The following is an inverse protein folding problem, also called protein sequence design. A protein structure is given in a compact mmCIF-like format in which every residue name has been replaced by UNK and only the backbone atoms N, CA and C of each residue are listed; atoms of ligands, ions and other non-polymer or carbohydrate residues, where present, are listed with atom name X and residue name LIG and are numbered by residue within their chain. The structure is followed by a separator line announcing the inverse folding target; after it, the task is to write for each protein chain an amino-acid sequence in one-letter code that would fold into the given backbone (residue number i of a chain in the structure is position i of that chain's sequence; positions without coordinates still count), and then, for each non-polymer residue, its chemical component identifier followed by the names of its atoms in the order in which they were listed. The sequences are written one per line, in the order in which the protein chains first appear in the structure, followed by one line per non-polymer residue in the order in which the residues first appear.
data_IF_230617955713
#
_entry.id   IF_230617955713
#
_cell.length_a   1.000
_cell.length_b   1.000
_cell.length_c   1.000
_cell.angle_alpha   90.00
_cell.angle_beta   90.00
_cell.angle_gamma   90.00
#
_symmetry.space_group_name_H-M   'P 1'
#
loop_
_entity.id
_entity.type
_entity.pdbx_description
1 polymer ?
#
# COMPACT_ATOMS: atom_id res chain seq x y z
N UNK A 1 -26.57 -6.88 3.09
CA UNK A 1 -26.37 -7.65 2.03
C UNK A 1 -24.89 -8.78 2.32
N UNK A 2 -25.49 -10.10 1.88
CA UNK A 2 -24.21 -11.35 2.43
C UNK A 2 -23.89 -11.89 0.96
N UNK A 3 -23.02 -11.25 0.33
CA UNK A 3 -22.27 -11.48 -0.96
C UNK A 3 -20.69 -11.73 -1.14
N UNK A 4 -20.88 -12.73 -1.00
CA UNK A 4 -19.44 -13.21 -1.66
C UNK A 4 -18.61 -13.71 -2.79
N UNK A 5 -17.61 -12.82 -3.12
CA UNK A 5 -16.90 -13.14 -4.24
C UNK A 5 -15.60 -14.16 -4.39
N UNK A 6 -15.35 -14.58 -5.44
CA UNK A 6 -14.16 -15.84 -5.24
C UNK A 6 -13.40 -15.45 -6.18
N UNK A 7 -11.68 -16.04 -6.04
CA UNK A 7 -10.93 -15.37 -6.32
C UNK A 7 -9.91 -17.18 -6.58
N UNK A 8 -9.23 -17.70 -7.71
CA UNK A 8 -8.54 -18.91 -7.56
C UNK A 8 -6.88 -17.91 -7.86
N UNK A 9 -5.98 -18.69 -7.10
CA UNK A 9 -4.43 -18.34 -7.11
C UNK A 9 -4.14 -19.30 -8.21
N UNK A 10 -2.89 -18.68 -8.49
CA UNK A 10 -2.39 -17.93 -8.51
C UNK A 10 -2.55 -16.46 -8.55
N UNK A 11 -2.42 -15.56 -7.34
CA UNK A 11 -2.99 -14.07 -7.54
C UNK A 11 -1.46 -13.70 -7.68
N UNK A 12 -0.81 -13.23 -8.75
CA UNK A 12 0.82 -13.17 -9.44
C UNK A 12 1.09 -11.43 -9.17
N UNK A 13 0.38 -10.69 -8.83
CA UNK A 13 0.33 -9.20 -9.11
C UNK A 13 -0.35 -8.47 -7.86
N UNK A 14 -0.41 -7.19 -7.50
CA UNK A 14 -0.92 -6.86 -6.43
C UNK A 14 -2.15 -5.92 -6.45
N UNK A 15 -2.27 -5.93 -7.86
CA UNK A 15 -3.65 -5.13 -8.77
C UNK A 15 -4.89 -6.49 -8.72
N UNK A 16 -4.64 -7.90 -8.71
CA UNK A 16 -5.55 -9.37 -8.57
C UNK A 16 -5.87 -9.59 -7.41
N UNK A 17 -5.13 -8.64 -6.61
CA UNK A 17 -5.75 -9.31 -5.41
C UNK A 17 -7.08 -8.69 -4.76
N UNK A 18 -7.29 -9.62 -3.98
CA UNK A 18 -8.76 -9.19 -2.64
C UNK A 18 -8.31 -8.27 -1.57
N UNK A 19 -9.50 -7.22 -1.52
CA UNK A 19 -9.29 -5.81 -1.18
C UNK A 19 -9.74 -5.88 0.17
N UNK A 20 -9.21 -5.42 1.27
CA UNK A 20 -9.93 -4.89 2.77
C UNK A 20 -9.33 -3.36 2.56
N UNK A 21 -10.77 -2.63 3.38
CA UNK A 21 -9.90 -1.61 4.39
C UNK A 21 -10.93 -0.63 5.12
N UNK A 22 -10.34 -0.24 6.10
CA UNK A 22 -11.29 0.88 6.97
C UNK A 22 -11.15 2.09 6.98
N UNK A 23 -11.19 3.01 5.32
CA UNK A 23 -11.14 3.93 5.50
C UNK A 23 -9.84 4.78 5.62
N UNK A 24 -8.65 3.87 7.22
CA UNK A 24 -7.45 4.41 7.13
C UNK A 24 -6.55 3.30 6.29
N UNK A 25 -6.97 2.37 6.86
CA UNK A 25 -5.90 1.02 6.31
C UNK A 25 -6.30 0.27 5.41
N UNK A 26 -5.57 0.00 4.33
CA UNK A 26 -5.85 -0.66 2.90
C UNK A 26 -4.89 -1.70 3.36
N UNK A 27 -5.70 -3.02 2.52
CA UNK A 27 -5.12 -4.43 2.58
C UNK A 27 -5.05 -4.72 1.05
N UNK A 28 -4.24 -5.33 0.20
CA UNK A 28 -4.76 -6.10 -0.52
C UNK A 28 -3.69 -7.77 -1.02
N UNK A 29 -4.45 -8.58 -0.77
CA UNK A 29 -4.27 -9.66 -0.31
C UNK A 29 -4.35 -10.64 -1.86
N UNK A 30 -2.96 -11.09 -2.30
CA UNK A 30 -2.64 -11.72 -3.25
C UNK A 30 -1.76 -12.63 -2.65
N UNK A 31 -1.07 -13.55 -3.82
CA UNK A 31 0.20 -14.31 -3.51
C UNK A 31 0.38 -15.86 -4.72
N UNK A 32 1.15 -16.76 -4.89
CA UNK A 32 1.31 -17.95 -5.17
C UNK A 32 2.25 -18.63 -4.30
N UNK A 33 1.92 -20.03 -4.96
CA UNK A 33 2.45 -21.41 -4.49
C UNK A 33 2.32 -21.43 -2.81
N UNK A 34 3.48 -20.94 -1.61
CA UNK A 34 3.14 -21.46 -0.59
C UNK A 34 3.46 -19.59 0.25
N UNK A 35 3.30 -18.81 -0.61
CA UNK A 35 3.63 -17.75 -0.54
C UNK A 35 2.22 -16.22 -0.11
N UNK A 36 1.40 -16.39 0.48
CA UNK A 36 0.79 -15.18 0.58
C UNK A 36 0.89 -13.75 1.22
N UNK A 37 0.84 -12.77 0.44
CA UNK A 37 1.35 -11.30 0.31
C UNK A 37 0.21 -10.57 0.66
N UNK A 38 0.82 -10.20 1.68
CA UNK A 38 -0.45 -8.49 2.60
C UNK A 38 0.47 -7.31 2.17
N UNK A 39 -0.08 -6.61 0.87
CA UNK A 39 0.17 -5.57 0.74
C UNK A 39 -0.28 -4.21 1.82
N UNK A 40 -0.29 -3.30 1.95
CA UNK A 40 -0.67 -2.27 3.09
C UNK A 40 -0.44 -0.83 1.99
N UNK A 41 -1.26 0.04 2.36
CA UNK A 41 -1.29 1.54 2.02
C UNK A 41 -2.01 2.25 3.17
N UNK A 42 -1.85 3.46 3.52
CA UNK A 42 -2.81 4.31 4.55
C UNK A 42 -2.79 5.43 3.48
N UNK A 43 -4.06 6.07 3.84
CA UNK A 43 -4.37 7.11 2.65
C UNK A 43 -4.12 8.22 3.90
N UNK A 44 -3.56 8.45 5.20
CA UNK A 44 -3.30 9.55 5.51
C UNK A 44 -1.18 9.62 5.10
N UNK A 45 -0.83 8.21 4.41
CA UNK A 45 0.81 8.43 4.26
C UNK A 45 0.92 9.18 3.35
N UNK A 46 1.41 10.29 2.94
CA UNK A 46 1.89 11.54 2.19
C UNK A 46 3.14 11.81 2.00
N UNK A 47 4.30 12.26 1.09
CA UNK A 47 5.11 13.12 1.34
C UNK A 47 4.45 14.62 0.60
N UNK A 48 4.46 15.38 1.34
CA UNK A 48 3.97 16.49 0.98
C UNK A 48 4.75 17.48 0.31
N UNK A 49 5.78 17.34 0.01
CA UNK A 49 7.00 17.96 -0.08
C UNK A 49 6.80 18.10 -1.70
N UNK A 50 7.54 18.91 -2.21
CA UNK A 50 7.49 19.25 -3.95
C UNK A 50 5.98 20.00 -3.70
N UNK A 51 5.72 20.31 -3.14
CA UNK A 51 3.93 21.62 -3.27
C UNK A 51 4.29 22.75 -4.10
N UNK A 52 3.24 23.17 -4.81
CA UNK A 52 3.80 24.52 -5.46
C UNK A 52 3.27 25.59 -4.67
N UNK A 53 4.33 26.57 -4.06
CA UNK A 53 3.68 27.94 -3.14
C UNK A 53 2.86 28.44 -3.86
N UNK A 54 1.65 28.74 -2.92
CA UNK A 54 0.52 29.96 -3.38
C UNK A 54 1.41 31.45 -3.54
N UNK A 55 1.18 31.93 -4.75
CA UNK A 55 1.80 33.63 -4.68
C UNK A 55 0.34 34.41 -5.48
N UNK A 56 0.90 35.80 -5.09
CA UNK A 56 -0.40 36.60 -5.42
C UNK A 56 -0.58 36.92 -6.27
N UNK A 57 0.45 35.99 -8.08
CA UNK A 57 0.29 36.35 -9.64
C UNK A 57 -0.93 34.92 -9.49
N UNK A 58 -1.62 33.94 -8.84
CA UNK A 58 -2.10 32.95 -8.57
C UNK A 58 -3.42 33.70 -8.15
N UNK A 59 -4.45 34.92 -8.16
CA UNK A 59 -5.31 35.53 -7.83
C UNK A 59 -6.19 35.16 -8.83
N UNK A 60 -7.50 35.19 -8.25
CA UNK A 60 -8.82 34.91 -9.46
C UNK A 60 -8.55 36.23 -10.54
N UNK A 61 -8.48 37.06 -9.69
CA UNK A 61 -8.30 38.50 -11.21
C UNK A 61 -7.47 37.85 -12.02
N UNK A 62 -6.44 37.45 -11.83
CA UNK A 62 -5.16 37.39 -12.57
C UNK A 62 -5.77 36.07 -13.90
N UNK A 63 -5.77 35.26 -13.41
CA UNK A 63 -6.50 33.85 -13.63
C UNK A 63 -8.00 34.11 -14.46
N UNK A 64 -8.44 35.17 -14.30
CA UNK A 64 -9.77 35.43 -14.97
C UNK A 64 -9.02 36.41 -16.12
N UNK A 65 -8.32 37.11 -16.06
CA UNK A 65 -7.77 38.11 -16.68
C UNK A 65 -7.49 37.31 -18.40
N UNK A 66 -6.22 36.38 -17.96
CA UNK A 66 -5.67 35.28 -18.95
C UNK A 66 -6.97 34.84 -19.82
N UNK A 67 -7.98 34.27 -18.99
CA UNK A 67 -8.90 33.77 -19.91
C UNK A 67 -9.95 34.44 -20.43
N UNK A 68 -10.21 35.69 -20.62
CA UNK A 68 -10.99 36.66 -21.46
C UNK A 68 -9.92 37.34 -22.19
N UNK A 69 -7.97 36.89 -22.37
CA UNK A 69 -7.82 37.65 -23.23
C UNK A 69 -7.28 36.12 -24.41
N UNK A 70 -8.04 34.84 -23.66
CA UNK A 70 -7.18 33.19 -24.30
C UNK A 70 -5.90 33.60 -24.24
N UNK A 71 -5.47 33.47 -23.16
CA UNK A 71 -4.11 33.70 -22.85
C UNK A 71 -3.44 33.01 -22.15
N UNK A 72 -3.37 31.11 -22.96
CA UNK A 72 -2.94 29.92 -22.68
C UNK A 72 -1.57 29.72 -21.93
N UNK A 73 -0.41 30.49 -22.72
CA UNK A 73 0.79 30.38 -22.22
C UNK A 73 0.83 31.47 -20.72
N UNK A 74 0.14 32.34 -20.39
CA UNK A 74 -0.04 33.48 -19.48
C UNK A 74 -0.24 32.26 -18.30
N UNK A 75 -1.39 31.85 -18.71
CA UNK A 75 -2.24 30.74 -17.61
C UNK A 75 -1.09 30.04 -17.12
N UNK A 76 -0.57 29.28 -18.17
CA UNK A 76 0.31 28.31 -17.64
C UNK A 76 1.28 28.55 -16.63
N UNK A 77 2.12 29.77 -17.17
CA UNK A 77 3.03 31.46 -16.49
C UNK A 77 2.80 31.02 -15.08
N UNK A 78 1.25 31.63 -14.64
CA UNK A 78 1.21 31.55 -13.29
C UNK A 78 0.94 30.34 -12.23
N UNK A 79 1.57 29.20 -12.81
CA UNK A 79 1.34 28.17 -12.25
C UNK A 79 2.67 27.02 -12.50
N UNK A 80 3.17 27.45 -13.56
CA UNK A 80 4.38 26.93 -13.90
C UNK A 80 5.62 26.82 -12.50
N UNK A 81 6.27 26.22 -11.77
CA UNK A 81 6.54 25.73 -10.98
C UNK A 81 8.14 26.40 -11.35
N UNK A 82 8.89 27.17 -10.26
CA UNK A 82 9.66 28.24 -10.59
C UNK A 82 11.17 27.37 -10.06
N UNK A 83 11.02 26.42 -9.76
CA UNK A 83 12.43 25.50 -9.57
C UNK A 83 12.00 24.14 -8.61
N UNK A 84 12.57 23.12 -9.00
CA UNK A 84 12.96 21.58 -8.29
C UNK A 84 13.49 21.72 -7.09
N UNK A 85 13.06 21.72 -6.21
CA UNK A 85 14.13 21.30 -4.81
C UNK A 85 15.00 20.01 -4.88
N UNK A 86 15.86 19.91 -4.59
CA UNK A 86 16.94 18.86 -4.22
C UNK A 86 16.77 18.19 -3.09
N UNK A 87 16.50 16.44 -3.46
CA UNK A 87 15.87 15.99 -2.32
C UNK A 87 14.33 16.03 -2.12
N UNK A 88 13.66 16.60 -2.91
CA UNK A 88 12.36 16.56 -2.68
C UNK A 88 11.36 16.36 -4.16
N UNK A 89 10.15 15.60 -3.97
CA UNK A 89 9.35 15.00 -5.24
C UNK A 89 8.95 16.17 -5.87
N UNK A 90 8.89 15.91 -7.49
CA UNK A 90 8.31 16.90 -8.11
C UNK A 90 7.33 17.35 -7.81
N UNK A 91 6.35 16.26 -7.02
CA UNK A 91 4.91 16.61 -6.62
C UNK A 91 4.79 16.23 -5.38
N UNK A 92 3.84 16.65 -4.34
CA UNK A 92 3.19 15.60 -3.52
C UNK A 92 2.37 14.28 -4.02
N UNK A 93 2.84 13.50 -3.51
CA UNK A 93 2.91 11.85 -3.33
C UNK A 93 2.33 11.10 -2.66
N UNK A 94 1.53 9.68 -2.81
CA UNK A 94 1.22 9.22 -1.68
C UNK A 94 2.64 8.08 -1.30
N UNK A 95 2.46 8.12 0.05
CA UNK A 95 4.12 7.10 0.07
C UNK A 95 3.68 5.72 0.52
N UNK A 96 4.14 4.73 -0.56
CA UNK A 96 3.35 3.28 -0.24
C UNK A 96 4.09 2.71 0.89
N UNK A 97 3.41 2.03 1.79
CA UNK A 97 4.06 1.56 2.84
C UNK A 97 4.96 0.08 2.63
N UNK A 98 4.78 -0.69 1.99
CA UNK A 98 5.33 -2.39 1.79
C UNK A 98 4.33 -3.13 2.07
N UNK A 99 4.50 -4.34 2.47
CA UNK A 99 4.03 -5.94 3.19
C UNK A 99 4.68 -6.77 3.79
N UNK A 100 3.77 -7.41 4.08
CA UNK A 100 3.67 -8.80 4.92
C UNK A 100 3.94 -9.73 4.05
N UNK A 101 5.17 -10.93 4.01
CA UNK A 101 4.92 -12.39 3.22
C UNK A 101 4.70 -13.22 4.44
N UNK A 102 3.04 -13.96 3.98
CA UNK A 102 2.89 -15.34 4.91
C UNK A 102 3.56 -16.49 4.34
N UNK A 103 4.72 -16.92 4.74
CA UNK A 103 5.83 -17.97 4.07
C UNK A 103 5.08 -18.95 4.95
N UNK A 104 4.64 -20.02 3.74
CA UNK A 104 4.22 -21.67 4.59
C UNK A 104 5.07 -22.18 3.99
N UNK A 105 4.72 -23.61 4.38
CA UNK A 105 5.45 -24.69 4.28
C UNK A 105 6.00 -25.11 2.94
N UNK A 106 6.91 -25.14 2.50
CA UNK A 106 7.28 -25.27 1.20
C UNK A 106 6.33 -26.75 0.28
N UNK A 107 5.83 -27.31 0.64
CA UNK A 107 4.55 -27.79 -0.35
C UNK A 107 3.25 -27.25 0.51
N UNK A 108 3.09 -26.57 0.92
CA UNK A 108 1.75 -25.62 1.04
C UNK A 108 1.21 -25.15 -0.70
N UNK A 109 0.03 -25.00 -1.11
CA UNK A 109 0.02 -24.34 -2.56
C UNK A 109 -1.58 -23.55 -1.75
N UNK A 110 -1.56 -22.13 -2.21
CA UNK A 110 -2.52 -21.34 -1.93
C UNK A 110 -3.62 -21.62 -3.20
N UNK A 111 -4.61 -22.03 -2.98
CA UNK A 111 -5.68 -22.52 -3.79
C UNK A 111 -7.10 -21.68 -3.91
N UNK A 112 -7.87 -21.11 -3.16
CA UNK A 112 -9.00 -20.38 -3.49
C UNK A 112 -9.35 -18.82 -2.18
N UNK A 113 -9.37 -17.69 -3.00
CA UNK A 113 -9.55 -16.78 -1.62
C UNK A 113 -11.17 -16.06 -2.18
N UNK A 114 -11.78 -16.34 -0.58
CA UNK A 114 -12.96 -15.48 -0.59
C UNK A 114 -13.17 -13.41 0.06
N UNK A 115 -14.12 -13.39 -0.60
CA UNK A 115 -14.34 -12.30 0.52
C UNK A 115 -16.32 -12.27 0.75
N UNK A 116 -16.02 -12.07 2.02
CA UNK A 116 -17.70 -11.87 2.13
C UNK A 116 -17.92 -10.35 2.31
N UNK A 117 -18.38 -9.52 1.69
CA UNK A 117 -18.42 -8.56 2.00
C UNK A 117 -19.48 -7.97 3.28
N UNK A 118 -20.26 -8.14 3.44
CA UNK A 118 -21.45 -8.29 4.64
C UNK A 118 -20.15 -8.15 5.95
N UNK A 119 -19.38 -9.22 5.62
CA UNK A 119 -18.54 -9.17 7.14
C UNK A 119 -17.56 -8.34 7.28
N UNK A 120 -16.98 -7.91 5.71
CA UNK A 120 -15.77 -7.62 5.62
C UNK A 120 -14.60 -8.48 5.79
N UNK A 121 -14.69 -9.64 5.76
CA UNK A 121 -13.96 -10.94 5.56
C UNK A 121 -13.06 -11.30 4.73
N UNK A 122 -12.18 -11.29 4.63
CA UNK A 122 -11.16 -12.34 3.27
C UNK A 122 -10.92 -13.62 4.31
N UNK A 123 -10.70 -14.91 3.58
CA UNK A 123 -10.62 -16.31 3.73
C UNK A 123 -9.71 -16.38 2.36
N UNK A 124 -8.32 -16.91 2.61
CA UNK A 124 -7.54 -17.54 2.13
C UNK A 124 -7.81 -18.81 2.41
N UNK A 125 -8.05 -20.39 1.09
CA UNK A 125 -7.75 -21.56 1.19
C UNK A 125 -6.40 -22.34 0.78
N UNK A 126 -5.98 -23.20 1.11
CA UNK A 126 -4.92 -23.82 0.70
C UNK A 126 -4.79 -25.23 1.13
N UNK A 127 -4.40 -25.98 0.76
CA UNK A 127 -3.71 -27.63 1.59
C UNK A 127 -2.20 -27.25 1.62
N UNK A 128 -1.72 -28.14 2.30
CA UNK A 128 -0.24 -28.50 2.98
C UNK A 128 -0.54 -30.16 2.36
N UNK A 129 0.18 -30.80 1.27
CA UNK A 129 -0.17 -32.01 0.95
C UNK A 129 -1.71 -32.63 0.67
N UNK A 130 -1.82 -33.49 1.99
CA UNK A 130 -3.43 -33.28 1.54
C UNK A 130 -4.57 -33.02 2.74
N UNK A 131 -3.79 -32.04 3.50
CA UNK A 131 -4.38 -31.36 4.78
C UNK A 131 -4.63 -30.13 4.29
N UNK A 132 -5.91 -29.83 4.22
CA UNK A 132 -6.37 -28.23 4.08
C UNK A 132 -6.05 -26.98 5.20
N UNK A 133 -5.46 -26.19 4.92
CA UNK A 133 -5.57 -25.21 6.03
C UNK A 133 -6.61 -23.57 5.12
N UNK A 134 -6.61 -22.93 6.27
CA UNK A 134 -7.11 -21.57 5.63
C UNK A 134 -6.49 -20.35 6.45
N UNK A 135 -6.61 -19.58 5.97
CA UNK A 135 -6.28 -17.94 6.72
C UNK A 135 -6.97 -16.95 6.62
N UNK A 136 -7.99 -16.52 7.62
CA UNK A 136 -9.22 -15.64 7.84
C UNK A 136 -8.46 -13.99 8.07
N UNK A 137 -8.60 -12.78 7.60
CA UNK A 137 -8.00 -11.77 7.53
C UNK A 137 -8.81 -11.07 7.72
N UNK A 138 -8.92 -9.90 8.72
CA UNK A 138 -9.59 -8.69 8.91
C UNK A 138 -9.27 -7.69 9.07
N UNK A 139 -9.62 -6.30 9.10
CA UNK A 139 -9.53 -5.21 9.10
C UNK A 139 -9.93 -4.64 10.28
N UNK A 140 -9.54 -3.87 11.48
CA UNK A 140 -10.19 -3.58 12.64
C UNK A 140 -11.19 -1.92 12.00
N UNK A 141 -11.63 -1.92 12.99
CA UNK A 141 -12.76 -0.73 11.91
C UNK A 141 -12.33 0.66 12.64
N UNK A 142 -11.83 0.58 13.69
CA UNK A 142 -11.53 1.88 14.03
C UNK A 142 -10.00 2.05 14.71
N UNK A 143 -9.17 1.16 14.25
CA UNK A 143 -7.52 0.79 14.11
C UNK A 143 -7.23 0.85 12.96
N UNK A 144 -6.18 1.66 12.61
CA UNK A 144 -5.36 1.02 11.44
C UNK A 144 -4.29 -0.28 11.97
N UNK A 145 -5.22 -1.52 12.16
CA UNK A 145 -5.05 -2.91 12.79
C UNK A 145 -5.98 -4.04 11.50
N UNK A 146 -4.79 -5.14 11.30
CA UNK A 146 -5.68 -5.65 10.74
C UNK A 146 -5.09 -6.85 11.95
N UNK A 147 -5.90 -8.29 11.73
CA UNK A 147 -5.77 -9.66 12.14
C UNK A 147 -5.61 -10.78 11.16
N UNK A 148 -4.84 -11.59 10.98
CA UNK A 148 -4.23 -12.90 10.53
C UNK A 148 -4.75 -14.11 11.31
N UNK A 149 -5.97 -14.69 11.61
CA UNK A 149 -6.04 -15.71 11.78
C UNK A 149 -6.02 -17.33 11.05
N UNK A 150 -5.08 -18.23 11.45
CA UNK A 150 -4.83 -19.55 10.61
C UNK A 150 -5.80 -20.66 11.49
N UNK A 151 -6.20 -21.47 10.84
CA UNK A 151 -6.45 -23.16 10.89
C UNK A 151 -5.87 -23.92 9.72
N UNK A 152 -5.03 -25.03 10.51
CA UNK A 152 -4.58 -26.14 10.02
C UNK A 152 -3.47 -25.89 9.34
N UNK A 153 -2.88 -24.68 9.52
CA UNK A 153 -1.25 -23.99 9.30
C UNK A 153 -0.51 -24.25 10.16
N UNK A 154 0.52 -25.27 10.05
CA UNK A 154 1.75 -26.23 10.74
C UNK A 154 2.70 -24.99 11.08
N UNK A 155 3.41 -24.85 9.70
CA UNK A 155 4.59 -23.68 10.00
C UNK A 155 4.32 -22.46 9.08
N UNK A 156 4.78 -21.20 9.68
CA UNK A 156 3.87 -20.01 9.31
C UNK A 156 5.78 -19.23 9.21
N UNK A 157 5.74 -18.61 8.76
CA UNK A 157 7.05 -17.58 8.84
C UNK A 157 6.43 -16.14 8.42
N UNK A 158 6.75 -14.66 8.81
CA UNK A 158 6.30 -13.79 8.31
C UNK A 158 7.42 -12.83 8.50
N UNK A 159 7.91 -12.15 6.75
CA UNK A 159 8.63 -11.58 6.45
C UNK A 159 8.09 -9.77 6.49
N UNK A 160 9.12 -8.87 6.67
CA UNK A 160 8.87 -7.64 6.85
C UNK A 160 9.23 -7.30 5.32
N UNK A 161 8.72 -6.37 4.22
CA UNK A 161 9.23 -6.57 2.87
C UNK A 161 8.51 -4.97 3.42
N UNK A 162 10.02 -4.06 3.38
CA UNK A 162 9.06 -2.59 3.34
C UNK A 162 9.30 -2.23 1.34
N UNK A 163 8.53 -1.18 1.68
CA UNK A 163 8.80 -0.60 -0.08
C UNK A 163 9.98 -0.79 -0.47
N UNK A 164 10.40 -0.07 0.35
CA UNK A 164 12.22 0.52 0.23
C UNK A 164 12.89 -1.00 -0.95
N UNK A 165 12.84 -1.98 -0.57
CA UNK A 165 13.25 -3.24 -1.75
C UNK A 165 13.04 -2.95 -3.12
N UNK A 166 11.33 -2.44 -2.81
CA UNK A 166 11.42 -2.23 -4.42
C UNK A 166 12.11 -0.41 -5.11
N UNK A 167 11.86 0.43 -4.52
CA UNK A 167 11.45 1.87 -4.74
C UNK A 167 12.84 2.32 -3.90
N UNK A 168 13.68 1.53 -3.32
CA UNK A 168 14.71 2.15 -2.25
C UNK A 168 15.45 3.28 -3.47
N UNK A 169 16.18 3.23 -4.90
CA UNK A 169 16.50 4.11 -5.42
C UNK A 169 16.36 5.10 -5.97
N UNK A 170 14.94 4.94 -6.01
CA UNK A 170 13.69 6.45 -5.67
C UNK A 170 13.58 7.23 -4.82
N UNK A 171 13.36 6.40 -3.39
CA UNK A 171 13.36 7.24 -2.66
C UNK A 171 14.51 7.75 -1.75
N UNK A 172 15.65 7.14 -2.22
CA UNK A 172 17.23 7.94 -1.90
C UNK A 172 17.37 9.50 -2.27
N UNK A 173 16.56 9.30 -3.96
CA UNK A 173 16.78 10.50 -4.75
C UNK A 173 15.81 11.89 -4.15
N UNK A 174 14.58 11.46 -3.31
CA UNK A 174 14.12 12.43 -2.18
C UNK A 174 14.17 12.00 -1.18
N UNK A 175 15.54 11.96 -0.31
CA UNK A 175 15.79 12.22 0.69
C UNK A 175 15.39 11.16 1.86
N UNK A 176 14.89 10.20 1.48
CA UNK A 176 14.44 9.28 2.31
C UNK A 176 15.37 8.18 2.83
N UNK A 177 15.79 7.70 4.11
CA UNK A 177 16.97 6.87 4.39
C UNK A 177 16.46 5.20 4.17
N UNK A 178 17.11 4.29 4.24
CA UNK A 178 16.73 3.22 4.63
C UNK A 178 16.31 3.09 5.86
N UNK A 179 14.86 1.78 5.73
CA UNK A 179 14.39 1.65 7.08
C UNK A 179 14.87 0.67 7.83
N UNK A 180 15.01 0.67 8.76
CA UNK A 180 15.46 0.06 10.48
C UNK A 180 14.64 -0.98 10.65
N UNK A 181 14.86 -2.43 10.88
CA UNK A 181 14.12 -3.80 11.45
C UNK A 181 13.81 -3.66 12.30
N UNK A 182 12.58 -4.28 12.71
CA UNK A 182 12.80 -4.77 14.28
C UNK A 182 12.08 -6.27 13.81
N UNK A 183 12.92 -6.67 14.76
CA UNK A 183 13.38 -8.58 14.48
C UNK A 183 13.60 -9.11 15.97
N UNK A 184 12.24 -9.34 16.58
CA UNK A 184 12.25 -10.22 17.90
C UNK A 184 11.45 -11.61 17.84
N UNK A 185 11.53 -12.27 19.23
CA UNK A 185 10.43 -13.35 19.01
C UNK A 185 9.51 -13.34 18.71
N UNK A 186 8.76 -12.86 18.45
CA UNK A 186 7.41 -12.30 18.66
C UNK A 186 7.19 -11.20 18.11
N UNK A 187 8.13 -10.06 17.62
CA UNK A 187 7.36 -8.92 16.66
C UNK A 187 8.82 -8.99 15.35
N UNK A 188 8.11 -8.92 14.14
CA UNK A 188 8.67 -8.85 13.13
C UNK A 188 8.42 -7.56 12.46
N UNK A 189 9.20 -6.24 11.69
CA UNK A 189 8.46 -5.28 11.40
C UNK A 189 9.74 -4.42 11.16
N UNK A 190 9.04 -3.04 10.43
CA UNK A 190 10.55 -2.18 9.88
C UNK A 190 10.09 -0.75 10.94
N UNK A 191 10.55 0.22 10.44
CA UNK A 191 10.45 1.64 10.93
C UNK A 191 11.03 2.67 9.56
N UNK A 192 10.41 3.40 8.95
CA UNK A 192 10.36 3.93 8.02
C UNK A 192 10.43 5.44 8.26
N UNK A 193 11.62 6.25 8.50
CA UNK A 193 11.24 7.45 8.40
C UNK A 193 11.00 8.24 7.58
N UNK A 194 9.96 9.19 7.86
CA UNK A 194 10.11 10.53 6.39
C UNK A 194 11.12 11.18 6.31
N UNK A 195 11.50 12.04 5.70
CA UNK A 195 12.57 13.25 5.37
C UNK A 195 11.62 14.56 6.24
N UNK A 196 12.57 15.31 6.77
CA UNK A 196 11.90 16.36 7.18
C UNK A 196 11.64 17.92 6.01
#
# INVERSE_FOLDING_TARGET
MNKTYKWFFPLRRTHTGILLGNNLLGLMVWGEENVLRITMGRSDLWDHRGGMPWTEKMSYKNIRDCLQRNDEKGLRDLFEKTSEKEGEPPRPSIIPVGRFELVLNKKSVLEEGTLNIGEGLVTVYGRDGNKKFSLEIRVDMDDPLFAVKTAGVENLTIKAVPVWEQLGNYLSTISFTPPSFINESNLCGWVQHLPA
#
